data_IF_340986569177
#
_entry.id   IF_340986569177
#
_cell.length_a   1.000
_cell.length_b   1.000
_cell.length_c   1.000
_cell.angle_alpha   90.00
_cell.angle_beta   90.00
_cell.angle_gamma   90.00
#
_symmetry.space_group_name_H-M   'P 1'
#
loop_
_entity.id
_entity.type
_entity.pdbx_description
1 polymer ?
#
# COMPACT_ATOMS: atom_id res chain seq x y z
N UNK A 1 1.19 -30.06 -21.99
CA UNK A 1 1.91 -29.49 -22.26
C UNK A 1 1.77 -28.43 -20.58
N UNK A 2 2.82 -28.94 -20.15
CA UNK A 2 3.62 -28.17 -18.72
C UNK A 2 3.22 -26.90 -18.69
N UNK A 3 3.15 -26.07 -17.70
CA UNK A 3 2.67 -24.37 -18.00
C UNK A 3 3.89 -24.01 -16.68
N UNK A 4 4.71 -23.46 -16.81
CA UNK A 4 5.60 -22.71 -15.68
C UNK A 4 5.37 -21.28 -15.83
N UNK A 5 5.00 -20.67 -14.29
CA UNK A 5 4.53 -19.10 -13.74
C UNK A 5 5.48 -19.76 -12.38
N UNK A 6 6.20 -18.03 -12.69
CA UNK A 6 6.89 -17.13 -11.09
C UNK A 6 5.95 -16.36 -11.01
N UNK A 7 6.18 -16.17 -9.50
CA UNK A 7 5.87 -14.65 -8.56
C UNK A 7 6.78 -14.48 -7.90
N UNK A 8 7.17 -13.09 -7.20
CA UNK A 8 7.97 -13.26 -6.31
C UNK A 8 6.90 -11.79 -5.46
N UNK A 9 7.44 -11.96 -3.92
CA UNK A 9 6.72 -10.94 -3.00
C UNK A 9 8.05 -9.95 -2.41
N UNK A 10 7.46 -8.82 -1.32
CA UNK A 10 8.77 -8.23 -0.56
C UNK A 10 8.60 -8.07 0.60
N UNK A 11 9.32 -7.99 1.13
CA UNK A 11 8.97 -8.05 2.75
C UNK A 11 8.11 -6.61 3.37
N UNK A 12 7.51 -6.57 4.10
CA UNK A 12 6.79 -5.07 4.90
C UNK A 12 7.95 -4.02 4.95
N UNK A 13 9.23 -4.75 5.30
CA UNK A 13 10.53 -3.45 5.43
C UNK A 13 11.46 -3.09 4.31
N UNK A 14 10.56 -3.61 3.14
CA UNK A 14 10.84 -2.92 1.82
C UNK A 14 10.48 -1.49 1.52
N UNK A 15 11.01 -0.76 0.86
CA UNK A 15 11.45 0.75 0.78
C UNK A 15 10.05 0.96 0.47
N UNK A 16 9.49 0.29 -0.93
CA UNK A 16 8.50 0.73 -1.68
C UNK A 16 6.78 0.36 -0.68
N UNK A 17 7.19 -1.03 0.09
CA UNK A 17 6.48 -1.40 1.40
C UNK A 17 5.91 -0.41 2.61
N UNK A 18 7.18 0.15 2.63
CA UNK A 18 7.25 1.40 3.68
C UNK A 18 6.37 2.13 3.16
N UNK A 19 6.56 2.45 2.30
CA UNK A 19 6.11 3.55 1.67
C UNK A 19 4.55 3.84 1.50
N UNK A 20 4.01 2.26 1.34
CA UNK A 20 2.48 1.78 1.32
C UNK A 20 1.99 2.10 2.17
N UNK A 21 2.57 1.47 2.79
CA UNK A 21 2.54 1.68 4.35
C UNK A 21 1.97 2.85 5.62
N UNK A 22 2.93 3.76 5.05
CA UNK A 22 2.89 5.09 5.81
C UNK A 22 1.54 6.02 4.70
N UNK A 23 1.47 5.62 3.38
CA UNK A 23 0.46 6.37 2.82
C UNK A 23 -0.82 5.77 2.79
N UNK A 24 -1.18 4.30 3.41
CA UNK A 24 -2.26 3.48 3.60
C UNK A 24 -2.52 4.46 5.24
N UNK A 25 -1.59 4.27 5.91
CA UNK A 25 -1.93 4.81 7.69
C UNK A 25 -2.42 6.03 7.25
N UNK A 26 -2.42 7.38 6.77
CA UNK A 26 -2.67 8.52 6.47
C UNK A 26 -4.54 8.09 5.90
N UNK A 27 -4.46 7.67 4.98
CA UNK A 27 -5.94 7.16 4.53
C UNK A 27 -7.10 6.72 5.21
N UNK A 28 -6.21 5.70 6.27
CA UNK A 28 -7.06 5.08 7.42
C UNK A 28 -7.30 6.08 8.49
N UNK A 29 -6.88 7.07 8.43
CA UNK A 29 -6.77 8.39 9.41
C UNK A 29 -8.06 9.08 9.15
N UNK A 30 -7.86 9.38 7.91
CA UNK A 30 -8.84 10.47 7.49
C UNK A 30 -9.80 9.56 6.89
N UNK A 31 -10.32 8.31 6.95
CA UNK A 31 -11.97 7.35 6.65
C UNK A 31 -12.67 6.99 7.82
N UNK A 32 -11.49 7.30 9.39
CA UNK A 32 -11.71 6.99 10.37
C UNK A 32 -12.31 8.04 10.91
N UNK A 33 -12.78 9.31 10.83
CA UNK A 33 -13.29 10.89 11.12
C UNK A 33 -14.15 11.32 9.99
N UNK A 34 -13.94 11.02 8.25
CA UNK A 34 -15.29 11.19 7.49
C UNK A 34 -14.74 10.21 6.67
N UNK A 35 -15.33 9.44 6.68
CA UNK A 35 -15.66 8.57 5.35
C UNK A 35 -15.79 8.79 4.01
N UNK A 36 -16.30 10.14 3.87
CA UNK A 36 -15.86 10.62 2.50
C UNK A 36 -15.31 11.69 1.86
N UNK A 37 -13.83 11.28 2.37
CA UNK A 37 -12.71 11.69 2.60
C UNK A 37 -12.02 11.84 1.08
N UNK A 38 -11.54 12.35 0.53
CA UNK A 38 -10.72 12.86 -0.56
C UNK A 38 -9.31 12.53 -0.48
N UNK A 39 -8.85 11.59 -0.39
CA UNK A 39 -7.07 11.46 -0.39
C UNK A 39 -6.31 10.57 -1.67
N UNK A 40 -5.43 11.09 -1.71
CA UNK A 40 -4.39 10.67 -2.51
C UNK A 40 -2.88 11.19 -2.36
N UNK A 41 -2.58 10.47 -1.44
CA UNK A 41 -1.43 10.24 -0.37
C UNK A 41 -0.18 9.52 -1.09
N UNK A 42 1.04 10.40 -1.46
CA UNK A 42 2.14 10.02 -2.18
C UNK A 42 3.38 9.87 -0.83
N UNK A 43 4.12 8.85 -0.92
CA UNK A 43 4.99 8.30 -0.07
C UNK A 43 6.58 7.94 -0.99
N UNK A 44 7.25 8.96 -0.65
CA UNK A 44 8.83 8.87 -1.35
C UNK A 44 10.47 8.37 -0.72
#
# INVERSE_FOLDING_TARGET
MSYLFTSESVSEGHPDKIADQISDAILDNFLAFDPNSKVACETL
#
